data_IF_348830941363
#
_entry.id   IF_348830941363
#
_cell.length_a   1.000
_cell.length_b   1.000
_cell.length_c   1.000
_cell.angle_alpha   90.00
_cell.angle_beta   90.00
_cell.angle_gamma   90.00
#
_symmetry.space_group_name_H-M   'P 1'
#
loop_
_entity.id
_entity.type
_entity.pdbx_description
1 polymer ?
#
# COMPACT_ATOMS: atom_id res chain seq x y z
N UNK A 1 47.94 37.37 -59.03
CA UNK A 1 47.97 35.94 -59.11
C UNK A 1 47.93 35.44 -57.63
N UNK A 2 46.55 34.75 -57.79
CA UNK A 2 45.75 34.11 -56.52
C UNK A 2 46.26 33.75 -55.69
N UNK A 3 45.52 34.27 -54.02
CA UNK A 3 45.19 33.68 -52.76
C UNK A 3 44.90 32.59 -52.65
N UNK A 4 45.82 31.90 -51.42
CA UNK A 4 45.32 30.54 -51.12
C UNK A 4 45.35 30.65 -49.84
N UNK A 5 43.57 30.18 -49.28
CA UNK A 5 43.38 30.38 -47.98
C UNK A 5 42.97 28.77 -47.58
N UNK A 6 43.90 28.28 -46.83
CA UNK A 6 43.93 27.06 -46.13
C UNK A 6 42.83 27.30 -44.88
N UNK A 7 41.89 26.47 -45.22
CA UNK A 7 40.73 25.93 -44.12
C UNK A 7 41.00 24.93 -43.01
N UNK A 8 41.07 25.44 -41.55
CA UNK A 8 41.42 24.55 -40.85
C UNK A 8 39.77 23.67 -40.11
N UNK A 9 39.81 22.29 -40.76
CA UNK A 9 38.79 21.32 -39.81
C UNK A 9 39.50 20.84 -38.63
N UNK A 10 37.94 21.53 -38.13
CA UNK A 10 37.78 21.06 -36.44
C UNK A 10 36.92 19.82 -36.53
N UNK A 11 37.31 18.45 -36.28
CA UNK A 11 36.31 17.81 -36.34
C UNK A 11 35.71 17.77 -34.59
N UNK A 12 34.79 17.75 -34.39
CA UNK A 12 33.59 17.62 -33.44
C UNK A 12 33.26 15.98 -32.84
N UNK A 13 33.60 15.75 -31.58
CA UNK A 13 33.57 14.42 -31.49
C UNK A 13 31.68 14.95 -30.23
N UNK A 14 30.72 14.28 -30.62
CA UNK A 14 29.58 14.01 -29.94
C UNK A 14 29.46 13.00 -29.84
N UNK A 15 29.96 13.55 -28.08
CA UNK A 15 29.54 12.05 -26.67
C UNK A 15 28.23 12.07 -27.19
N UNK A 16 27.31 10.54 -27.13
CA UNK A 16 26.10 10.66 -27.12
C UNK A 16 25.81 10.16 -25.55
N UNK A 17 25.50 10.67 -24.84
CA UNK A 17 24.75 10.34 -23.77
C UNK A 17 23.43 9.65 -23.85
N UNK A 18 23.51 8.47 -23.51
CA UNK A 18 22.11 7.69 -23.54
C UNK A 18 21.92 7.63 -22.07
N UNK A 19 20.37 8.41 -22.09
CA UNK A 19 19.73 8.43 -21.18
C UNK A 19 18.71 7.07 -20.84
N UNK A 20 18.81 6.59 -19.89
CA UNK A 20 17.94 5.06 -20.00
C UNK A 20 16.69 5.68 -19.16
N UNK A 21 15.76 5.58 -19.70
CA UNK A 21 14.46 6.20 -19.46
C UNK A 21 14.02 5.11 -18.42
N UNK A 22 13.93 4.86 -17.14
CA UNK A 22 12.97 3.95 -16.35
C UNK A 22 11.75 4.23 -16.06
N UNK A 23 10.88 3.24 -17.00
CA UNK A 23 9.55 3.14 -16.91
C UNK A 23 8.97 3.07 -15.55
N UNK A 24 8.43 4.42 -15.04
CA UNK A 24 7.79 4.24 -14.29
C UNK A 24 6.27 3.53 -14.81
N UNK A 25 5.72 2.56 -14.01
CA UNK A 25 4.62 1.91 -13.83
C UNK A 25 3.45 2.81 -13.38
N UNK A 26 2.99 3.80 -14.21
CA UNK A 26 1.63 4.20 -13.80
C UNK A 26 0.73 3.42 -13.41
N UNK A 27 0.55 3.70 -12.28
CA UNK A 27 -1.28 3.17 -11.55
C UNK A 27 -1.86 3.59 -12.41
N UNK A 28 -2.46 3.02 -12.86
CA UNK A 28 -4.19 3.49 -13.86
C UNK A 28 -5.06 4.14 -12.78
N UNK A 29 -5.27 5.53 -12.74
CA UNK A 29 -6.41 6.18 -11.76
C UNK A 29 -7.51 5.49 -11.18
N UNK A 30 -7.71 4.53 -12.82
CA UNK A 30 -9.15 3.57 -12.51
C UNK A 30 -8.72 2.62 -11.23
N UNK A 31 -7.61 2.30 -11.01
CA UNK A 31 -7.27 1.35 -9.83
C UNK A 31 -6.96 2.01 -8.62
N UNK A 32 -7.41 3.01 -8.16
CA UNK A 32 -7.15 3.93 -7.10
C UNK A 32 -8.15 3.79 -6.26
N UNK A 33 -8.54 3.75 -5.05
CA UNK A 33 -9.87 4.25 -4.20
C UNK A 33 -9.84 5.62 -4.33
N UNK A 34 -11.89 5.70 -4.52
CA UNK A 34 -12.62 6.62 -4.67
C UNK A 34 -12.05 7.47 -3.35
N UNK A 35 -12.33 8.71 -3.24
CA UNK A 35 -12.42 9.94 -2.47
C UNK A 35 -10.89 9.62 -1.86
N UNK A 36 -9.80 9.06 -1.91
CA UNK A 36 -8.70 8.46 -0.96
C UNK A 36 -7.48 8.53 -2.17
N UNK A 37 -7.80 8.34 -3.13
CA UNK A 37 -6.49 7.97 -4.26
C UNK A 37 -5.37 6.59 -3.79
N UNK A 38 -6.25 5.84 -2.81
CA UNK A 38 -4.94 4.91 -2.40
C UNK A 38 -5.41 3.77 -3.34
N UNK A 39 -4.10 3.29 -3.50
CA UNK A 39 -3.48 2.26 -4.60
C UNK A 39 -3.31 0.52 -4.07
N UNK A 40 -3.15 -0.13 -4.23
CA UNK A 40 -2.52 -1.20 -4.16
C UNK A 40 -1.11 -0.94 -4.11
N UNK A 41 -0.34 -1.41 -3.14
CA UNK A 41 1.65 -1.11 -3.22
C UNK A 41 1.69 -1.85 -4.07
N UNK A 42 3.06 -1.80 -5.26
CA UNK A 42 4.10 -2.76 -5.27
C UNK A 42 4.56 -3.49 -4.32
N UNK A 43 4.30 -4.98 -4.61
CA UNK A 43 5.81 -5.55 -3.39
C UNK A 43 4.85 -5.73 -2.50
N UNK A 44 4.20 -5.41 -1.70
CA UNK A 44 3.42 -5.39 -0.54
C UNK A 44 3.56 -7.06 -0.18
N UNK A 45 2.96 -7.82 -0.73
CA UNK A 45 3.38 -9.24 -0.15
C UNK A 45 4.03 -9.71 0.49
N UNK A 46 5.48 -9.23 0.17
CA UNK A 46 6.96 -9.50 0.97
C UNK A 46 7.00 -8.25 2.06
N UNK A 47 5.90 -7.63 2.47
CA UNK A 47 6.56 -6.83 3.80
C UNK A 47 6.12 -7.83 4.73
N UNK A 48 6.74 -7.29 5.67
CA UNK A 48 6.75 -7.86 7.51
C UNK A 48 5.02 -7.61 7.68
N UNK A 49 5.06 -9.24 8.33
CA UNK A 49 3.92 -9.61 8.73
C UNK A 49 3.47 -8.33 10.11
N UNK A 50 2.69 -7.87 10.29
CA UNK A 50 2.76 -6.88 11.63
C UNK A 50 1.74 -8.09 12.83
N UNK A 51 0.54 -8.96 12.03
CA UNK A 51 -0.49 -9.55 12.86
C UNK A 51 -1.12 -10.34 12.27
N UNK A 52 -1.94 -11.53 12.57
CA UNK A 52 -2.36 -12.13 12.38
C UNK A 52 -3.98 -12.11 13.08
N UNK A 53 -5.06 -11.83 12.14
CA UNK A 53 -6.85 -11.83 13.06
C UNK A 53 -7.34 -13.19 12.57
N UNK A 54 -8.22 -13.34 12.93
CA UNK A 54 -9.66 -14.10 12.70
C UNK A 54 -10.74 -13.36 12.95
N UNK A 55 -11.71 -12.95 11.86
CA UNK A 55 -13.12 -12.59 12.08
C UNK A 55 -13.80 -14.08 11.77
N UNK A 56 -14.97 -13.51 12.97
CA UNK A 56 -16.26 -14.90 13.06
C UNK A 56 -17.15 -14.38 11.85
N UNK A 57 -17.78 -15.55 12.28
CA UNK A 57 -19.47 -15.33 11.28
C UNK A 57 -19.71 -13.59 11.48
N UNK A 58 -20.64 -13.13 10.52
CA UNK A 58 -20.78 -13.78 8.78
C UNK A 58 -19.59 -13.65 8.32
N UNK A 59 -18.39 -12.97 8.38
CA UNK A 59 -17.39 -12.59 7.39
C UNK A 59 -16.58 -14.22 7.36
N UNK A 60 -16.45 -15.19 8.31
CA UNK A 60 -15.95 -16.13 8.53
C UNK A 60 -14.51 -15.97 7.59
N UNK A 61 -13.47 -15.05 8.24
CA UNK A 61 -12.32 -14.18 7.49
C UNK A 61 -10.99 -14.81 8.12
N UNK A 62 -9.94 -15.46 7.52
CA UNK A 62 -8.46 -15.43 8.33
C UNK A 62 -7.67 -13.88 7.54
N UNK A 63 -7.34 -13.19 8.34
CA UNK A 63 -7.14 -12.06 8.10
C UNK A 63 -5.20 -11.84 8.63
N UNK A 64 -4.47 -11.19 7.79
CA UNK A 64 -2.97 -11.03 7.65
C UNK A 64 -2.81 -9.30 7.69
N UNK A 65 -2.26 -8.98 8.47
CA UNK A 65 -1.70 -7.10 8.35
C UNK A 65 -0.11 -7.22 7.96
N UNK A 66 0.48 -6.65 6.57
CA UNK A 66 1.60 -6.41 6.35
C UNK A 66 2.34 -4.48 6.24
N UNK A 67 3.28 -4.97 6.79
CA UNK A 67 3.31 -2.95 6.52
C UNK A 67 4.82 -2.71 6.04
N UNK A 68 5.07 -1.80 5.81
CA UNK A 68 5.97 -1.09 5.08
C UNK A 68 7.31 -0.64 6.18
N UNK A 69 8.42 -0.65 6.15
CA UNK A 69 8.87 -1.06 6.94
C UNK A 69 8.78 0.96 7.98
N UNK A 70 8.51 1.68 7.94
CA UNK A 70 7.93 2.71 8.77
C UNK A 70 7.28 2.62 9.87
N UNK A 71 6.18 1.37 8.83
CA UNK A 71 4.99 0.83 9.94
C UNK A 71 5.56 -0.21 10.59
N UNK A 72 6.83 -1.12 10.45
CA UNK A 72 7.02 -1.93 11.45
C UNK A 72 7.63 -1.44 12.32
N UNK A 73 9.20 -0.15 11.75
CA UNK A 73 9.63 0.92 12.95
C UNK A 73 8.69 1.22 14.10
N UNK A 74 7.33 2.02 13.74
CA UNK A 74 7.04 2.71 14.29
C UNK A 74 5.72 1.44 15.69
N UNK A 75 5.87 0.42 14.88
CA UNK A 75 5.57 -0.35 16.10
C UNK A 75 6.38 -0.88 16.71
N UNK A 76 7.37 -1.33 16.56
CA UNK A 76 8.80 -1.87 17.44
C UNK A 76 9.22 -0.45 18.20
N UNK A 77 9.06 0.49 17.92
CA UNK A 77 9.64 2.02 18.57
C UNK A 77 7.97 2.46 19.83
N UNK A 78 7.11 1.59 19.31
CA UNK A 78 5.82 2.02 20.27
C UNK A 78 5.15 3.21 19.65
N UNK A 79 5.42 4.12 18.39
CA UNK A 79 5.14 5.14 18.11
C UNK A 79 4.01 5.38 17.59
N UNK A 80 3.19 6.17 18.67
CA UNK A 80 1.94 6.83 17.64
C UNK A 80 1.86 8.24 18.11
N UNK A 81 1.47 9.49 17.28
CA UNK A 81 0.63 9.23 15.78
C UNK A 81 2.14 8.15 14.98
N UNK A 82 1.24 7.42 14.55
CA UNK A 82 2.10 6.85 13.03
C UNK A 82 2.86 7.60 12.57
N UNK A 83 3.96 7.94 12.01
CA UNK A 83 4.87 8.85 10.83
C UNK A 83 3.81 8.86 9.92
N UNK A 84 4.17 9.87 8.74
CA UNK A 84 3.28 10.28 7.51
C UNK A 84 4.67 9.27 6.47
N UNK A 85 3.80 8.34 5.81
CA UNK A 85 4.50 7.62 4.75
C UNK A 85 3.96 5.72 5.63
N UNK A 86 3.66 5.78 6.73
CA UNK A 86 3.42 4.34 7.21
C UNK A 86 2.23 4.01 6.04
N UNK A 87 2.06 2.56 6.05
CA UNK A 87 1.19 2.12 5.02
C UNK A 87 1.09 0.32 5.23
N UNK A 88 -0.19 0.08 5.74
CA UNK A 88 -0.50 -1.08 6.17
C UNK A 88 -1.27 -1.61 5.10
N UNK A 89 -1.72 -3.17 5.30
CA UNK A 89 -2.37 -3.37 3.95
C UNK A 89 -2.80 -4.98 5.04
N UNK A 90 -4.10 -4.87 5.25
CA UNK A 90 -5.28 -6.26 5.57
C UNK A 90 -5.50 -7.03 4.48
N UNK A 91 -4.86 -8.02 4.06
CA UNK A 91 -4.83 -9.30 3.39
C UNK A 91 -6.25 -10.18 3.95
N UNK A 92 -6.93 -10.47 3.55
CA UNK A 92 -8.34 -11.78 3.68
C UNK A 92 -8.60 -12.75 2.73
N UNK A 93 -8.65 -13.62 3.38
CA UNK A 93 -9.43 -14.62 2.48
C UNK A 93 -10.56 -15.69 3.74
N UNK A 94 -10.94 -16.48 2.79
CA UNK A 94 -12.23 -17.50 3.97
C UNK A 94 -11.15 -18.34 4.72
N UNK A 95 -11.78 -18.71 5.60
CA UNK A 95 -11.46 -19.83 6.14
C UNK A 95 -11.48 -20.97 5.92
N UNK A 96 -11.30 -22.03 6.23
CA UNK A 96 -11.25 -23.16 5.24
C UNK A 96 -10.52 -24.09 5.97
N UNK A 97 -10.73 -25.26 6.38
CA UNK A 97 -10.24 -26.49 7.51
C UNK A 97 -9.05 -27.17 6.32
N UNK A 98 -7.98 -27.16 6.96
CA UNK A 98 -6.72 -27.99 6.39
C UNK A 98 -7.31 -29.70 5.99
N UNK A 99 -7.23 -29.63 4.27
CA UNK A 99 -6.96 -31.39 4.69
C UNK A 99 -6.18 -32.34 4.88
N UNK A 100 -4.93 -31.67 5.20
CA UNK A 100 -3.91 -32.50 5.72
C UNK A 100 -3.79 -32.13 7.01
N UNK A 101 -3.89 -31.72 7.75
CA UNK A 101 -4.17 -31.47 9.32
C UNK A 101 -5.64 -31.41 9.90
N UNK A 102 -6.53 -31.83 10.65
CA UNK A 102 -7.77 -31.51 10.77
C UNK A 102 -7.80 -30.82 11.96
N UNK A 103 -6.62 -30.37 13.13
CA UNK A 103 -6.51 -29.50 13.91
C UNK A 103 -6.21 -27.88 13.73
N UNK A 104 -5.97 -27.97 12.34
CA UNK A 104 -5.84 -26.49 11.47
C UNK A 104 -6.75 -26.26 10.52
N UNK A 105 -6.64 -24.72 10.72
CA UNK A 105 -7.39 -24.10 9.12
C UNK A 105 -6.33 -23.17 8.69
N UNK A 106 -6.93 -22.76 7.26
CA UNK A 106 -5.52 -22.62 6.40
C UNK A 106 -6.55 -21.40 5.37
N UNK A 107 -5.65 -20.45 4.77
CA UNK A 107 -6.59 -19.09 3.88
C UNK A 107 -7.42 -20.09 2.71
N UNK A 108 -8.34 -20.08 2.43
CA UNK A 108 -8.77 -20.32 0.84
C UNK A 108 -9.04 -19.39 0.12
N UNK A 109 -10.04 -18.72 -0.12
CA UNK A 109 -10.35 -18.07 -1.41
C UNK A 109 -10.19 -16.35 -1.24
N UNK A 110 -9.40 -16.13 -1.77
CA UNK A 110 -9.08 -14.20 -1.29
C UNK A 110 -10.35 -13.88 -1.39
N UNK A 111 -10.77 -12.68 -0.38
CA UNK A 111 -12.11 -11.93 -0.16
C UNK A 111 -11.43 -10.46 -0.48
N UNK A 112 -10.72 -9.99 0.40
CA UNK A 112 -10.25 -8.40 0.37
C UNK A 112 -8.86 -7.98 0.25
N UNK A 113 -8.80 -6.82 -0.42
CA UNK A 113 -7.57 -6.54 -0.22
C UNK A 113 -7.72 -5.11 0.54
N UNK A 114 -7.30 -5.15 1.51
CA UNK A 114 -7.86 -3.32 2.49
C UNK A 114 -6.31 -2.53 2.75
N UNK A 115 -6.32 -1.22 2.07
CA UNK A 115 -4.77 -0.63 2.57
C UNK A 115 -5.33 1.17 3.63
N UNK A 116 -4.41 1.08 4.28
CA UNK A 116 -4.26 2.15 4.86
C UNK A 116 -3.30 2.90 5.22
N UNK A 117 -2.94 4.38 4.75
CA UNK A 117 -1.74 5.24 4.46
C UNK A 117 -1.89 6.43 5.01
N UNK A 118 -0.86 6.49 5.93
CA UNK A 118 -1.02 8.22 6.97
C UNK A 118 -0.22 8.74 5.54
N UNK A 119 -0.98 9.79 6.02
CA UNK A 119 -0.33 11.23 5.34
C UNK A 119 -1.26 12.68 5.68
N UNK A 120 -0.70 13.14 6.73
CA UNK A 120 -1.03 14.09 8.02
C UNK A 120 -1.60 14.84 6.91
N UNK A 121 -1.24 15.63 5.42
CA UNK A 121 -1.49 16.71 4.97
C UNK A 121 -2.32 16.30 4.00
N UNK A 122 -2.33 15.17 2.94
CA UNK A 122 -3.13 14.99 2.66
C UNK A 122 -4.71 14.36 2.88
N UNK A 123 -4.77 14.19 3.99
CA UNK A 123 -5.99 13.41 4.53
C UNK A 123 -6.23 13.79 5.92
N UNK A 124 -6.55 14.74 5.55
CA UNK A 124 -6.58 15.68 7.67
C UNK A 124 -7.92 15.32 7.97
N UNK A 125 -9.02 15.44 6.64
CA UNK A 125 -10.04 15.18 7.04
C UNK A 125 -10.30 13.71 7.41
N UNK A 126 -9.60 13.01 7.41
CA UNK A 126 -9.81 11.65 8.24
C UNK A 126 -8.43 11.40 9.05
N UNK A 127 -8.29 12.03 9.79
CA UNK A 127 -7.02 11.62 11.13
C UNK A 127 -5.76 11.29 10.64
N UNK A 128 -5.48 11.72 9.05
CA UNK A 128 -4.45 11.46 8.74
C UNK A 128 -4.13 10.42 7.68
N UNK A 129 -5.38 9.59 7.66
CA UNK A 129 -5.44 8.06 7.10
C UNK A 129 -6.09 8.21 5.65
N UNK A 130 -5.92 7.99 4.64
CA UNK A 130 -6.57 7.52 3.26
C UNK A 130 -6.42 5.91 3.46
N UNK A 131 -8.03 5.62 3.00
CA UNK A 131 -8.21 4.28 3.05
C UNK A 131 -8.62 3.57 1.46
N UNK A 132 -7.82 2.05 1.14
CA UNK A 132 -8.25 2.03 0.20
C UNK A 132 -9.14 0.09 0.33
N UNK A 133 -9.74 -0.40 -0.32
CA UNK A 133 -10.28 -1.72 -0.40
C UNK A 133 -11.12 -2.52 -1.67
N UNK A 134 -10.32 -3.22 -2.00
CA UNK A 134 -10.25 -4.40 -2.86
C UNK A 134 -10.89 -5.49 -3.22
N UNK A 135 -11.33 -5.59 -4.01
CA UNK A 135 -11.79 -7.20 -4.55
C UNK A 135 -11.50 -7.49 -6.05
N UNK A 136 -10.78 -8.68 -6.04
CA UNK A 136 -9.67 -9.11 -7.72
C UNK A 136 -8.76 -7.66 -8.08
N UNK A 137 -8.37 -7.25 -6.93
CA UNK A 137 -7.51 -6.33 -7.27
C UNK A 137 -8.21 -4.76 -8.37
N UNK A 138 -9.62 -4.32 -7.80
CA UNK A 138 -10.08 -3.77 -8.49
C UNK A 138 -10.63 -2.98 -6.91
N UNK A 139 -10.82 -1.16 -6.93
CA UNK A 139 -11.87 -0.56 -5.70
C UNK A 139 -12.95 -0.87 -5.66
N UNK A 140 -13.80 -1.18 -4.15
CA UNK A 140 -15.07 -1.10 -4.28
C UNK A 140 -15.56 0.49 -4.57
N UNK A 141 -17.12 0.83 -4.61
CA UNK A 141 -17.40 2.29 -4.39
C UNK A 141 -17.29 2.79 -4.06
N UNK A 142 -17.59 4.42 -4.22
CA UNK A 142 -17.44 5.55 -3.09
C UNK A 142 -18.05 5.46 -1.43
N UNK A 143 -19.12 4.72 -1.78
CA UNK A 143 -20.19 4.47 -0.38
C UNK A 143 -19.56 3.38 0.77
N UNK A 144 -19.03 2.70 0.24
CA UNK A 144 -18.16 1.40 0.86
C UNK A 144 -16.81 2.07 1.54
N UNK A 145 -16.59 3.42 0.54
CA UNK A 145 -14.89 3.83 1.33
C UNK A 145 -15.31 4.89 2.52
N UNK A 146 -15.95 5.63 2.08
CA UNK A 146 -16.78 6.95 3.18
C UNK A 146 -17.09 5.97 4.49
N UNK A 147 -17.30 4.91 4.60
CA UNK A 147 -17.78 4.24 6.08
C UNK A 147 -16.39 4.08 6.57
N UNK A 148 -14.76 3.73 6.15
CA UNK A 148 -14.25 3.62 6.82
C UNK A 148 -13.83 4.10 7.51
N UNK A 149 -13.51 5.56 7.38
CA UNK A 149 -12.82 6.64 8.72
C UNK A 149 -13.77 6.49 9.97
N UNK A 150 -15.06 6.11 9.71
CA UNK A 150 -16.17 6.67 10.85
C UNK A 150 -15.61 5.27 11.75
N UNK A 151 -15.99 4.39 10.85
CA UNK A 151 -15.64 3.00 11.87
C UNK A 151 -14.24 3.09 12.72
N UNK A 152 -13.04 3.45 12.18
CA UNK A 152 -11.93 3.30 12.73
C UNK A 152 -11.92 4.59 13.71
N UNK A 153 -12.21 5.73 13.52
CA UNK A 153 -12.70 6.93 14.42
C UNK A 153 -13.37 6.55 15.39
N UNK A 154 -14.58 5.92 15.62
CA UNK A 154 -15.09 5.54 16.94
C UNK A 154 -15.01 4.24 17.53
N UNK A 155 -13.93 3.44 16.76
CA UNK A 155 -13.47 2.24 17.70
C UNK A 155 -11.71 2.57 18.26
N UNK A 156 -11.00 2.92 17.27
CA UNK A 156 -9.43 2.92 17.55
C UNK A 156 -8.75 4.23 17.34
N UNK A 157 -9.59 4.96 18.25
CA UNK A 157 -8.97 6.94 17.89
C UNK A 157 -7.69 7.17 18.94
N UNK A 158 -7.74 6.32 19.82
CA UNK A 158 -6.29 6.66 20.71
C UNK A 158 -5.66 5.77 20.28
N UNK A 159 -5.49 4.90 19.30
CA UNK A 159 -4.00 3.99 18.56
C UNK A 159 -4.07 4.99 17.27
N UNK A 160 -4.15 5.75 17.41
CA UNK A 160 -4.09 6.60 15.55
C UNK A 160 -4.94 5.79 14.80
N UNK A 161 -6.26 5.06 15.21
CA UNK A 161 -6.97 4.76 13.98
C UNK A 161 -6.61 3.48 13.46
N UNK A 162 -5.80 2.78 13.99
CA UNK A 162 -5.45 1.21 13.81
C UNK A 162 -5.83 0.24 14.63
N UNK A 163 -6.34 -0.48 14.02
CA UNK A 163 -7.13 -1.97 15.36
C UNK A 163 -5.62 -2.60 15.38
N UNK A 164 -4.94 -3.04 14.37
CA UNK A 164 -3.72 -3.99 14.36
C UNK A 164 -2.60 -3.66 15.43
N UNK A 165 -2.39 -4.61 16.63
CA UNK A 165 -1.64 -4.26 17.43
C UNK A 165 -0.22 -5.43 16.52
N UNK A 166 1.16 -4.98 17.10
CA UNK A 166 2.25 -5.87 16.79
C UNK A 166 1.80 -6.90 17.84
N UNK A 167 2.37 -8.19 16.98
CA UNK A 167 2.50 -9.50 17.38
C UNK A 167 3.61 -10.03 16.49
N UNK A 168 4.85 -10.11 17.75
CA UNK A 168 6.34 -10.14 17.22
C UNK A 168 6.43 -11.43 17.57
#
# INVERSE_FOLDING_TARGET
MRWILAASLAAGVVSSVVVAAFAANTVSPANLSPIYGVGLPDGYRKWELIAPAQEAEPLNELRAVVGNDIAVKAYRDGKLPFPDGTVLVKLAWKHTQSPEFEAASIPGAATTVQVMVKDSKKYAASGGWGFGRFIDGKPVDQAQHETCFACHETRVKERDYVFTKWAP
#
